data_IF_307592644561
#
_entry.id   IF_307592644561
#
_cell.length_a   1.000
_cell.length_b   1.000
_cell.length_c   1.000
_cell.angle_alpha   90.00
_cell.angle_beta   90.00
_cell.angle_gamma   90.00
#
_symmetry.space_group_name_H-M   'P 1'
#
loop_
_entity.id
_entity.type
_entity.pdbx_description
1 polymer ?
#
# COMPACT_ATOMS: atom_id res chain seq x y z
N UNK A 1 13.29 -9.14 13.63
CA UNK A 1 11.92 -9.06 14.31
C UNK A 1 10.95 -7.64 13.71
N UNK A 2 10.10 -7.72 13.32
CA UNK A 2 9.15 -7.01 12.85
C UNK A 2 8.59 -5.68 13.96
N UNK A 3 9.08 -4.64 13.96
CA UNK A 3 8.65 -3.98 14.80
C UNK A 3 7.41 -2.43 14.54
N UNK A 4 6.22 -2.82 14.87
CA UNK A 4 4.95 -2.22 14.76
C UNK A 4 4.49 -1.19 15.81
N UNK A 5 4.28 -0.15 14.96
CA UNK A 5 3.68 1.06 16.09
C UNK A 5 2.25 0.55 16.40
N UNK A 6 1.47 -0.59 15.61
CA UNK A 6 -0.23 -0.86 16.40
C UNK A 6 -0.12 -2.37 16.01
N UNK A 7 -1.10 -2.38 17.36
CA UNK A 7 -1.24 -4.26 17.11
C UNK A 7 -0.82 -4.94 15.48
N UNK A 8 -0.73 -6.06 15.56
CA UNK A 8 -1.01 -6.90 14.44
C UNK A 8 -1.76 -6.74 13.42
N UNK A 9 -3.15 -7.09 14.15
CA UNK A 9 -4.64 -7.47 13.61
C UNK A 9 -4.83 -6.30 12.99
N UNK A 10 -4.37 -5.20 13.69
CA UNK A 10 -4.73 -3.52 13.36
C UNK A 10 -4.31 -2.96 12.04
N UNK A 11 -2.90 -3.12 12.30
CA UNK A 11 -2.01 -2.85 10.79
C UNK A 11 -2.49 -4.00 9.86
N UNK A 12 -2.84 -5.54 9.95
CA UNK A 12 -3.73 -6.24 8.25
C UNK A 12 -4.59 -5.76 8.05
N UNK A 13 -5.87 -5.18 9.27
CA UNK A 13 -6.65 -4.11 8.62
C UNK A 13 -6.89 -3.40 8.01
N UNK A 14 -5.68 -2.19 8.51
CA UNK A 14 -5.44 -1.13 7.41
C UNK A 14 -4.51 -1.60 6.08
N UNK A 15 -3.76 -2.59 5.94
CA UNK A 15 -3.44 -2.96 4.79
C UNK A 15 -4.20 -3.38 3.51
N UNK A 16 -5.44 -4.23 4.23
CA UNK A 16 -6.25 -4.87 3.58
C UNK A 16 -7.70 -3.88 3.51
N UNK A 17 -7.58 -2.72 3.96
CA UNK A 17 -8.43 -1.56 3.72
C UNK A 17 -7.73 -0.85 2.12
N UNK A 18 -6.26 -0.91 2.65
CA UNK A 18 -6.11 -0.34 1.00
C UNK A 18 -6.21 -1.19 -0.55
N UNK A 19 -5.73 -2.34 0.14
CA UNK A 19 -5.84 -2.99 -0.76
C UNK A 19 -7.84 -3.18 -1.17
N UNK A 20 -8.40 -2.65 -0.45
CA UNK A 20 -9.82 -2.76 -0.90
C UNK A 20 -10.03 -1.20 -1.55
N UNK A 21 -9.58 -0.45 -0.92
CA UNK A 21 -10.06 1.07 -1.64
C UNK A 21 -9.19 0.81 -2.93
N UNK A 22 -8.29 0.39 -3.35
CA UNK A 22 -7.49 0.03 -4.84
C UNK A 22 -8.23 -0.45 -5.69
N UNK A 23 -9.34 -1.26 -5.43
CA UNK A 23 -9.83 -2.33 -6.13
C UNK A 23 -11.26 -1.40 -6.42
N UNK A 24 -11.84 -0.56 -5.79
CA UNK A 24 -12.67 0.09 -5.93
C UNK A 24 -12.59 1.15 -6.54
N UNK A 25 -11.39 2.02 -6.60
CA UNK A 25 -10.62 2.76 -7.82
C UNK A 25 -10.45 2.19 -8.80
N UNK A 26 -10.34 0.85 -9.14
CA UNK A 26 -10.27 0.04 -10.58
C UNK A 26 -11.23 -0.23 -11.07
N UNK A 27 -12.58 -0.44 -10.26
CA UNK A 27 -13.75 -1.28 -10.71
C UNK A 27 -14.89 0.17 -10.91
N UNK A 28 -14.41 1.69 -11.03
CA UNK A 28 -15.26 3.26 -11.61
C UNK A 28 -15.07 2.98 -12.40
N UNK A 29 -16.71 3.50 -13.50
CA UNK A 29 -17.16 3.73 -14.47
C UNK A 29 -16.68 4.21 -15.62
N UNK A 30 -15.71 5.41 -14.56
CA UNK A 30 -14.80 6.87 -15.20
C UNK A 30 -13.55 6.20 -14.71
N UNK A 31 -12.40 5.46 -15.77
CA UNK A 31 -11.18 4.94 -15.28
C UNK A 31 -10.26 5.93 -14.21
N UNK A 32 -9.66 5.36 -13.14
CA UNK A 32 -9.33 6.41 -12.21
C UNK A 32 -8.69 7.70 -13.15
N UNK A 33 -8.73 8.72 -12.74
CA UNK A 33 -7.98 10.06 -12.98
C UNK A 33 -6.67 10.03 -12.35
N UNK A 34 -5.70 10.53 -12.83
CA UNK A 34 -4.31 10.79 -11.74
C UNK A 34 -4.29 11.56 -10.58
N UNK A 35 -5.80 12.53 -10.37
CA UNK A 35 -5.19 12.72 -9.10
C UNK A 35 -6.31 11.42 -7.86
N UNK A 36 -7.13 10.98 -8.35
CA UNK A 36 -7.38 9.55 -7.66
C UNK A 36 -6.44 8.53 -7.48
N UNK A 37 -5.49 8.21 -8.10
CA UNK A 37 -4.60 7.63 -7.92
C UNK A 37 -3.44 8.11 -6.98
N UNK A 38 -3.02 9.37 -7.39
CA UNK A 38 -2.54 10.30 -6.13
C UNK A 38 -2.49 10.39 -5.07
N UNK A 39 -4.13 10.24 -4.60
CA UNK A 39 -4.71 10.70 -3.61
C UNK A 39 -4.85 8.74 -2.89
N UNK A 40 -4.83 8.05 -3.88
CA UNK A 40 -5.32 6.54 -3.21
C UNK A 40 -3.74 6.15 -2.27
N UNK A 41 -2.43 6.84 -3.43
CA UNK A 41 -1.36 6.16 -2.90
C UNK A 41 -0.53 7.49 -1.90
N UNK A 42 -1.09 8.55 -1.03
CA UNK A 42 -0.70 9.21 -0.55
C UNK A 42 -1.69 8.66 0.53
N UNK A 43 -2.33 8.01 0.77
CA UNK A 43 -3.37 7.56 1.87
C UNK A 43 -2.68 6.30 1.88
N UNK A 44 -2.43 5.66 1.49
CA UNK A 44 -1.28 4.18 1.32
C UNK A 44 -0.05 4.42 2.15
N UNK A 45 0.84 5.67 1.69
CA UNK A 45 1.90 6.19 2.66
C UNK A 45 1.63 6.42 3.60
N UNK A 46 0.17 7.09 3.95
CA UNK A 46 0.00 7.17 5.62
C UNK A 46 -0.08 6.24 6.39
N UNK A 47 -0.87 4.79 5.99
CA UNK A 47 -1.51 3.75 6.48
C UNK A 47 0.30 3.14 6.82
N UNK A 48 1.13 2.91 5.97
CA UNK A 48 2.43 2.06 6.29
C UNK A 48 3.31 2.95 7.21
N UNK A 49 3.54 4.59 7.12
CA UNK A 49 3.91 4.96 8.44
C UNK A 49 3.14 5.02 9.96
N UNK A 50 1.64 4.72 9.79
CA UNK A 50 0.84 4.52 11.00
C UNK A 50 1.32 3.26 11.58
N UNK A 51 1.88 1.85 10.65
CA UNK A 51 2.11 0.29 11.05
C UNK A 51 3.97 0.49 11.60
N UNK A 52 4.14 0.94 10.39
CA UNK A 52 5.53 0.85 10.90
C UNK A 52 6.48 1.98 11.36
N UNK A 53 7.96 1.87 12.00
CA UNK A 53 8.51 2.87 12.66
C UNK A 53 9.77 3.56 11.63
N UNK A 54 9.82 4.39 12.22
CA UNK A 54 10.58 4.96 11.28
C UNK A 54 12.17 4.12 11.26
N UNK A 55 12.76 3.24 11.59
CA UNK A 55 13.75 2.81 11.78
C UNK A 55 13.40 0.91 10.76
N UNK A 56 12.10 0.92 9.95
CA UNK A 56 11.57 -0.14 9.55
C UNK A 56 12.03 0.75 8.10
N UNK A 57 12.33 -0.15 7.02
CA UNK A 57 12.33 0.22 5.55
C UNK A 57 10.93 0.33 4.64
N UNK A 58 10.12 -0.41 5.35
CA UNK A 58 8.53 -0.51 4.68
C UNK A 58 8.33 1.17 4.15
N UNK A 59 7.98 2.08 5.06
CA UNK A 59 7.91 3.20 4.52
C UNK A 59 8.81 3.91 3.27
N UNK A 60 9.95 3.25 3.14
CA UNK A 60 11.03 4.20 2.50
C UNK A 60 10.24 3.09 0.72
N UNK A 61 10.82 1.48 0.97
CA UNK A 61 10.05 0.74 -0.17
C UNK A 61 8.75 1.34 -0.76
N UNK A 62 7.85 1.13 0.10
CA UNK A 62 6.52 1.48 -0.85
C UNK A 62 6.74 3.29 -1.33
N UNK A 63 7.44 3.79 -1.02
CA UNK A 63 7.43 5.28 -1.75
C UNK A 63 8.89 5.40 -2.33
N UNK A 64 9.32 3.69 -3.11
CA UNK A 64 10.61 3.34 -3.94
C UNK A 64 9.62 2.80 -5.39
N UNK A 65 8.13 2.43 -5.48
CA UNK A 65 7.27 2.08 -6.06
C UNK A 65 7.17 3.43 -7.33
N UNK A 66 6.85 4.26 -7.04
CA UNK A 66 7.10 5.64 -7.13
C UNK A 66 5.45 6.12 -7.66
N UNK A 67 5.57 7.49 -8.22
CA UNK A 67 4.07 8.05 -8.66
C UNK A 67 4.31 8.10 -10.28
N UNK A 68 3.17 8.04 -10.96
CA UNK A 68 3.02 8.17 -12.25
C UNK A 68 3.47 9.52 -12.69
N UNK A 69 4.55 9.77 -13.59
CA UNK A 69 5.11 10.80 -13.66
C UNK A 69 4.27 11.84 -14.54
N UNK A 70 3.34 11.58 -15.24
CA UNK A 70 2.66 12.71 -15.48
C UNK A 70 1.06 12.27 -15.63
N UNK A 71 0.01 13.02 -15.66
CA UNK A 71 -1.39 13.08 -15.66
C UNK A 71 -1.30 12.54 -17.14
N UNK A 72 -0.48 13.05 -18.15
CA UNK A 72 -0.66 12.55 -19.37
C UNK A 72 -0.82 11.04 -19.63
N UNK A 73 0.11 9.99 -19.21
CA UNK A 73 0.23 8.79 -19.45
C UNK A 73 -0.43 7.91 -18.44
N UNK A 74 -1.51 8.86 -17.32
CA UNK A 74 -1.71 7.93 -16.00
C UNK A 74 -3.01 6.42 -16.59
N UNK A 75 -3.70 6.53 -17.41
CA UNK A 75 -4.39 5.35 -17.89
C UNK A 75 -4.08 4.22 -17.87
N UNK A 76 -2.16 4.08 -18.97
CA UNK A 76 -1.84 2.95 -19.07
C UNK A 76 -0.77 2.33 -18.26
N UNK A 77 0.01 3.17 -17.35
CA UNK A 77 0.60 2.91 -16.38
C UNK A 77 0.12 2.81 -15.20
N UNK A 78 -0.60 3.41 -14.86
CA UNK A 78 -1.60 3.56 -13.00
C UNK A 78 -1.79 2.47 -12.92
N UNK A 79 -2.17 1.31 -13.70
CA UNK A 79 -3.06 -0.11 -13.53
C UNK A 79 -1.58 -1.21 -13.41
N UNK A 80 -0.59 -1.29 -13.87
CA UNK A 80 0.53 -1.77 -13.45
C UNK A 80 1.00 -1.54 -12.52
N UNK A 81 1.27 -0.14 -12.40
CA UNK A 81 1.82 -0.03 -11.12
C UNK A 81 0.83 -0.09 -9.99
N UNK A 82 -0.17 -0.22 -9.55
CA UNK A 82 -1.36 0.01 -8.81
C UNK A 82 -1.09 -1.37 -8.78
N UNK A 83 -0.67 -2.67 -9.37
CA UNK A 83 -0.58 -4.45 -8.96
C UNK A 83 0.94 -4.39 -8.64
N UNK A 84 1.89 -3.22 -8.64
CA UNK A 84 2.97 -3.40 -7.67
C UNK A 84 2.66 -3.10 -6.50
N UNK A 85 1.89 -2.12 -6.10
CA UNK A 85 1.43 -1.93 -4.66
C UNK A 85 0.98 -3.08 -4.89
N UNK A 86 -0.19 -3.76 -5.16
CA UNK A 86 -0.93 -4.30 -3.90
C UNK A 86 -0.18 -5.64 -3.97
N UNK A 87 0.92 -6.14 -4.84
CA UNK A 87 2.05 -7.16 -4.32
C UNK A 87 2.78 -7.29 -2.90
N UNK A 88 2.99 -6.07 -3.13
CA UNK A 88 3.92 -4.98 -2.06
C UNK A 88 2.72 -5.28 -0.99
N UNK A 89 1.66 -4.77 -0.29
CA UNK A 89 0.76 -5.05 0.80
C UNK A 89 0.50 -5.89 1.10
N UNK A 90 0.34 -6.99 -0.18
CA UNK A 90 0.30 -8.44 0.69
C UNK A 90 1.51 -8.91 1.14
N UNK A 91 2.70 -9.10 0.41
CA UNK A 91 3.90 -8.86 1.08
C UNK A 91 4.43 -8.49 3.07
N UNK A 92 3.92 -7.04 2.79
CA UNK A 92 3.94 -6.47 4.16
C UNK A 92 2.90 -7.25 5.32
N UNK A 93 1.74 -8.09 4.67
CA UNK A 93 0.54 -8.66 5.58
C UNK A 93 1.23 -9.75 5.78
N UNK A 94 1.68 -10.83 4.78
CA UNK A 94 2.51 -12.08 5.14
C UNK A 94 3.57 -12.08 6.08
N UNK A 95 4.40 -10.86 5.93
CA UNK A 95 5.76 -10.44 6.84
C UNK A 95 5.39 -10.40 8.17
N UNK A 96 3.51 -9.53 8.54
CA UNK A 96 3.16 -9.44 9.62
C UNK A 96 2.92 -10.92 10.31
N UNK A 97 2.34 -11.66 9.83
CA UNK A 97 1.46 -12.51 10.02
C UNK A 97 2.45 -13.80 10.23
N UNK A 98 3.83 -13.94 9.61
CA UNK A 98 5.12 -14.53 9.92
C UNK A 98 5.58 -14.51 11.08
N UNK A 99 5.77 -13.28 11.63
CA UNK A 99 6.19 -12.77 12.85
C UNK A 99 5.07 -12.95 14.18
N UNK A 100 4.17 -12.88 13.68
CA UNK A 100 3.13 -13.57 15.18
C UNK A 100 3.29 -14.95 14.88
N UNK A 101 3.35 -15.79 14.05
CA UNK A 101 3.47 -17.36 14.27
C UNK A 101 5.14 -17.75 14.76
N UNK A 102 6.44 -16.94 14.80
CA UNK A 102 7.61 -16.98 14.75
C UNK A 102 7.44 -16.40 16.84
N UNK A 103 6.70 -16.29 17.58
CA UNK A 103 6.78 -15.44 18.74
C UNK A 103 6.48 -16.67 19.54
N UNK A 104 6.11 -18.19 18.92
CA UNK A 104 5.83 -19.45 19.80
C UNK A 104 6.74 -19.61 20.58
#
# INVERSE_FOLDING_TARGET
MIHLKIPPEQAIALLEERINAMKTLLTTQDSPGYYDIVGWMSGTYSAIDQIYDSNNIAPEEIRMIGLPACSCNTGRDARMLLEVYHSKLLDYIDDIRMSMQGKK
#
